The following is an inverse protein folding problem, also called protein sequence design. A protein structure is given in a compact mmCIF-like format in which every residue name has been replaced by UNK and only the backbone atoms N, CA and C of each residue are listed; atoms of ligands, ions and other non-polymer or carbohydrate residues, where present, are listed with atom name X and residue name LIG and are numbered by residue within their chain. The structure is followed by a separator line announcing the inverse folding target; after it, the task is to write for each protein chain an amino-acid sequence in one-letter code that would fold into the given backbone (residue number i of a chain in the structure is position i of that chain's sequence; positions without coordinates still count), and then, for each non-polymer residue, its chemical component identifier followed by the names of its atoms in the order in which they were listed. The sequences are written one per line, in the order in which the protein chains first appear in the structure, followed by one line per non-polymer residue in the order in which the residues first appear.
data_IF_753976360413
#
_entry.id   IF_753976360413
#
_cell.length_a   1.000
_cell.length_b   1.000
_cell.length_c   1.000
_cell.angle_alpha   90.00
_cell.angle_beta   90.00
_cell.angle_gamma   90.00
#
_symmetry.space_group_name_H-M   'P 1'
#
loop_
_entity.id
_entity.type
_entity.pdbx_description
1 polymer ?
#
# COMPACT_ATOMS: atom_id res chain seq x y z
N UNK A 1 -32.18 -66.08 -19.33
CA UNK A 1 -31.60 -67.02 -18.57
C UNK A 1 -30.74 -66.25 -17.65
N UNK A 2 -31.38 -66.60 -16.16
CA UNK A 2 -30.25 -65.76 -14.95
C UNK A 2 -29.32 -65.99 -15.07
N UNK A 3 -27.92 -65.50 -14.74
CA UNK A 3 -27.14 -65.92 -13.80
C UNK A 3 -26.94 -64.36 -12.93
N UNK A 4 -27.33 -64.49 -11.39
CA UNK A 4 -26.62 -63.62 -9.90
C UNK A 4 -24.91 -63.72 -9.96
N UNK A 5 -24.44 -62.80 -9.81
CA UNK A 5 -23.05 -62.78 -9.11
C UNK A 5 -22.98 -61.96 -8.31
N UNK A 6 -23.35 -62.04 -6.87
CA UNK A 6 -22.51 -61.13 -5.51
C UNK A 6 -20.86 -60.96 -5.69
N UNK A 7 -20.69 -60.29 -5.45
CA UNK A 7 -18.98 -60.14 -4.45
C UNK A 7 -18.88 -58.91 -3.45
N UNK A 8 -19.07 -59.21 -2.26
CA UNK A 8 -18.99 -58.48 -1.35
C UNK A 8 -17.79 -57.37 -1.41
N UNK A 9 -17.95 -56.64 -0.69
CA UNK A 9 -16.79 -55.17 -0.35
C UNK A 9 -16.75 -55.33 1.43
N UNK A 10 -15.10 -55.22 1.10
CA UNK A 10 -14.62 -54.71 2.70
C UNK A 10 -15.18 -53.60 3.09
N UNK A 11 -15.48 -53.32 4.38
CA UNK A 11 -15.31 -52.13 4.98
C UNK A 11 -14.16 -51.70 5.19
N UNK A 12 -13.22 -50.45 4.64
CA UNK A 12 -12.54 -49.49 5.05
C UNK A 12 -12.63 -48.64 5.69
N UNK A 13 -12.89 -48.12 6.89
CA UNK A 13 -13.09 -46.80 7.58
C UNK A 13 -11.39 -46.29 7.59
N UNK A 14 -11.76 -45.49 6.72
CA UNK A 14 -10.94 -44.46 6.61
C UNK A 14 -10.84 -43.15 7.31
N UNK A 15 -10.90 -42.68 8.71
CA UNK A 15 -10.65 -41.38 9.17
C UNK A 15 -10.02 -40.25 8.35
N UNK A 16 -11.11 -39.33 7.63
CA UNK A 16 -10.07 -37.95 7.09
C UNK A 16 -11.06 -37.37 8.09
N UNK A 17 -9.83 -36.26 8.59
CA UNK A 17 -10.04 -34.91 9.25
C UNK A 17 -9.98 -34.33 8.03
N UNK A 18 -10.66 -33.65 7.52
CA UNK A 18 -10.65 -32.71 6.94
C UNK A 18 -10.72 -31.78 7.77
N UNK A 19 -9.65 -30.66 7.60
CA UNK A 19 -9.67 -29.42 8.63
C UNK A 19 -9.94 -28.09 7.31
N UNK A 20 -11.82 -28.14 7.51
CA UNK A 20 -11.88 -26.82 6.81
C UNK A 20 -11.44 -25.29 7.07
N UNK A 21 -11.29 -25.14 5.91
CA UNK A 21 -10.22 -23.26 6.38
C UNK A 21 -11.14 -22.59 7.26
N UNK A 22 -11.25 -22.21 8.64
CA UNK A 22 -11.79 -21.49 9.27
C UNK A 22 -12.17 -20.27 8.53
N UNK A 23 -13.39 -20.47 8.12
CA UNK A 23 -13.83 -18.63 7.59
C UNK A 23 -14.13 -18.00 9.09
N UNK A 24 -13.19 -16.65 9.32
CA UNK A 24 -13.01 -15.94 10.62
C UNK A 24 -14.72 -15.11 10.21
N UNK A 25 -15.42 -16.27 11.32
CA UNK A 25 -16.49 -15.64 11.81
C UNK A 25 -16.79 -13.78 11.76
N UNK A 26 -18.02 -13.14 11.14
CA UNK A 26 -18.50 -11.93 12.03
C UNK A 26 -17.76 -11.90 13.46
N UNK A 27 -17.83 -12.97 14.51
CA UNK A 27 -17.18 -13.11 15.62
C UNK A 27 -16.29 -12.90 16.05
N UNK A 28 -15.08 -13.31 15.33
CA UNK A 28 -13.36 -12.56 14.95
C UNK A 28 -13.46 -11.32 14.60
N UNK A 29 -14.23 -10.88 13.95
CA UNK A 29 -13.95 -8.98 13.57
C UNK A 29 -14.56 -8.47 14.32
N UNK A 30 -15.70 -8.80 15.45
CA UNK A 30 -15.95 -8.32 16.71
C UNK A 30 -15.09 -8.31 17.77
N UNK A 31 -14.58 -8.72 18.08
CA UNK A 31 -13.64 -9.60 19.03
C UNK A 31 -11.88 -9.09 18.89
N UNK A 32 -11.87 -8.35 17.36
CA UNK A 32 -10.26 -7.41 17.35
C UNK A 32 -10.85 -6.27 17.33
N UNK A 33 -12.22 -5.24 17.05
CA UNK A 33 -12.70 -4.52 17.86
C UNK A 33 -12.86 -4.27 18.98
N UNK A 34 -13.41 -5.27 19.97
CA UNK A 34 -13.57 -5.54 21.00
C UNK A 34 -12.72 -5.04 22.07
N UNK A 35 -11.62 -5.14 21.52
CA UNK A 35 -9.89 -5.21 22.06
C UNK A 35 -10.07 -3.40 22.81
N UNK A 36 -10.27 -2.57 22.15
CA UNK A 36 -9.98 -1.42 21.74
C UNK A 36 -11.09 -0.37 23.00
N UNK A 37 -11.79 -1.05 23.43
CA UNK A 37 -13.16 -0.61 24.54
C UNK A 37 -13.04 -1.27 25.43
N UNK A 38 -13.10 -0.46 26.83
CA UNK A 38 -12.98 -0.10 28.40
C UNK A 38 -13.94 -1.16 29.10
N UNK A 39 -15.13 -1.17 28.19
CA UNK A 39 -16.34 -2.01 28.54
C UNK A 39 -17.24 -2.51 27.20
N UNK A 40 -17.74 -3.63 27.34
CA UNK A 40 -18.69 -4.30 26.92
C UNK A 40 -19.87 -3.24 26.05
N UNK A 41 -20.61 -2.20 26.92
CA UNK A 41 -21.08 -1.70 26.76
C UNK A 41 -20.88 -0.56 26.40
N UNK A 42 -19.87 0.05 26.52
CA UNK A 42 -19.15 1.06 25.29
C UNK A 42 -19.30 0.65 24.03
N UNK A 43 -18.62 -0.44 24.24
CA UNK A 43 -19.19 -0.69 22.51
C UNK A 43 -20.69 -1.08 21.90
N UNK A 44 -21.63 -1.82 22.71
CA UNK A 44 -22.37 -1.81 22.23
C UNK A 44 -22.72 -0.34 22.22
N UNK A 45 -22.74 0.86 22.93
CA UNK A 45 -23.04 2.51 22.83
C UNK A 45 -22.47 2.73 21.80
N UNK A 46 -21.31 3.02 20.79
CA UNK A 46 -20.64 3.01 20.00
C UNK A 46 -21.13 2.50 18.58
N UNK A 47 -21.64 1.18 18.53
CA UNK A 47 -22.37 0.58 17.62
C UNK A 47 -23.57 1.20 17.44
N UNK A 48 -24.12 1.69 18.23
CA UNK A 48 -25.73 2.24 18.19
C UNK A 48 -25.72 3.66 17.70
N UNK A 49 -24.34 4.43 18.20
CA UNK A 49 -24.93 5.64 17.62
C UNK A 49 -23.73 5.27 16.16
N UNK A 50 -23.20 4.41 15.53
CA UNK A 50 -23.13 4.49 14.61
C UNK A 50 -23.76 4.34 13.27
N UNK A 51 -24.71 3.19 14.46
CA UNK A 51 -26.08 3.39 12.74
C UNK A 51 -26.91 4.12 13.18
N UNK A 52 -26.49 5.55 13.99
CA UNK A 52 -27.74 6.86 13.75
C UNK A 52 -26.87 7.44 12.57
N UNK A 53 -27.85 7.85 11.25
CA UNK A 53 -27.21 8.78 10.32
C UNK A 53 -26.95 10.56 10.58
N UNK A 54 -26.79 10.73 12.29
CA UNK A 54 -26.94 11.82 11.99
C UNK A 54 -25.61 12.20 13.31
N UNK A 55 -25.33 10.72 13.60
CA UNK A 55 -24.07 10.69 14.55
C UNK A 55 -22.69 11.28 13.25
N UNK A 56 -21.50 11.85 13.97
CA UNK A 56 -20.57 12.39 13.20
C UNK A 56 -19.17 11.80 14.38
N UNK A 57 -18.96 10.86 14.34
CA UNK A 57 -17.67 10.39 14.89
C UNK A 57 -16.55 11.43 15.01
N UNK A 58 -16.16 11.62 15.96
CA UNK A 58 -14.79 13.26 16.27
C UNK A 58 -14.07 12.64 16.79
N UNK A 59 -12.97 12.79 16.97
CA UNK A 59 -11.77 12.81 18.14
C UNK A 59 -11.05 14.10 18.60
N UNK A 60 -10.87 14.83 19.20
CA UNK A 60 -10.49 15.70 20.23
C UNK A 60 -9.35 15.49 19.51
N UNK A 61 -8.37 17.08 19.43
CA UNK A 61 -6.78 17.18 19.41
C UNK A 61 -5.88 16.38 20.90
N UNK A 62 -6.73 16.77 21.76
CA UNK A 62 -5.77 15.84 23.06
C UNK A 62 -5.70 14.50 22.56
N UNK A 63 -7.02 13.61 22.32
CA UNK A 63 -7.31 11.86 21.83
C UNK A 63 -6.55 11.41 20.42
N UNK A 64 -6.17 12.70 19.83
CA UNK A 64 -5.03 12.22 18.18
C UNK A 64 -4.06 12.09 18.85
N UNK A 65 -3.46 13.58 20.27
CA UNK A 65 -1.77 13.08 20.77
C UNK A 65 -1.65 12.02 21.39
N UNK A 66 -3.00 11.55 22.10
CA UNK A 66 -3.19 10.27 23.09
C UNK A 66 -2.88 9.17 22.28
N UNK A 67 -3.19 8.91 21.18
CA UNK A 67 -3.02 7.66 20.56
C UNK A 67 -1.80 7.74 19.67
N UNK A 68 -1.88 6.49 19.14
CA UNK A 68 -0.26 5.60 18.06
C UNK A 68 -1.33 5.24 17.08
N UNK A 69 -1.13 6.37 15.94
CA UNK A 69 -1.60 6.42 14.65
C UNK A 69 -0.45 5.59 13.82
N UNK A 70 0.18 4.38 13.46
CA UNK A 70 1.06 3.46 13.02
C UNK A 70 0.63 3.88 11.32
N UNK A 71 1.97 4.41 11.14
CA UNK A 71 2.19 4.64 9.64
C UNK A 71 2.34 3.57 9.06
N UNK A 72 1.88 3.28 7.72
CA UNK A 72 1.59 2.18 6.84
C UNK A 72 3.20 2.17 6.29
N UNK A 73 3.79 1.36 6.49
CA UNK A 73 5.56 1.26 5.68
C UNK A 73 5.41 1.48 4.09
N UNK A 74 5.98 2.30 3.56
CA UNK A 74 6.21 2.52 1.63
C UNK A 74 6.55 1.32 1.39
N UNK A 75 6.31 0.87 0.21
CA UNK A 75 6.42 -0.13 -0.60
C UNK A 75 7.83 -0.22 -1.38
N UNK A 76 8.44 1.37 -1.50
CA UNK A 76 9.84 1.57 -2.25
C UNK A 76 9.95 3.15 -1.29
N UNK A 77 10.78 2.67 -0.66
CA UNK A 77 11.34 4.11 0.61
C UNK A 77 11.44 5.48 -0.48
N UNK A 78 10.43 6.40 0.27
CA UNK A 78 11.13 7.65 -0.33
C UNK A 78 10.66 7.68 -1.49
N UNK A 79 9.63 6.73 -2.28
CA UNK A 79 8.98 6.94 -3.77
C UNK A 79 7.81 6.46 -3.79
N UNK A 80 7.33 5.23 -3.25
CA UNK A 80 5.90 5.15 -3.18
C UNK A 80 5.12 4.03 -2.03
N UNK A 81 4.54 5.06 -1.38
CA UNK A 81 3.56 4.33 -0.12
C UNK A 81 2.27 3.73 -0.30
N UNK A 82 1.68 3.08 0.32
CA UNK A 82 0.29 2.68 0.13
C UNK A 82 -0.59 3.44 0.20
N UNK A 83 -1.61 3.77 -0.41
CA UNK A 83 -2.69 4.71 -1.39
C UNK A 83 -2.92 4.38 -2.48
N UNK A 84 -3.36 5.71 -3.25
CA UNK A 84 -3.88 5.65 -4.47
C UNK A 84 -2.77 6.57 -5.43
N UNK A 85 -2.75 6.52 -6.40
CA UNK A 85 -1.40 7.24 -7.20
C UNK A 85 -1.67 7.02 -8.81
N UNK A 86 -2.00 7.93 -9.52
CA UNK A 86 -1.79 8.32 -10.69
C UNK A 86 -0.43 8.00 -11.87
N UNK A 87 -0.69 7.33 -12.88
CA UNK A 87 1.16 7.00 -13.30
C UNK A 87 0.35 7.23 -14.57
N UNK A 88 0.77 8.81 -14.94
CA UNK A 88 0.64 9.34 -16.72
C UNK A 88 1.77 9.16 -17.56
N UNK A 89 1.39 9.78 -18.69
CA UNK A 89 2.06 9.66 -19.79
C UNK A 89 1.87 9.73 -20.59
N UNK A 90 2.77 10.26 -22.37
CA UNK A 90 1.79 10.12 -23.17
C UNK A 90 1.83 8.33 -24.37
N UNK A 91 1.25 7.90 -25.13
CA UNK A 91 1.35 6.77 -25.34
C UNK A 91 2.43 6.15 -25.98
N UNK A 92 2.77 5.33 -26.05
CA UNK A 92 4.15 4.57 -26.48
C UNK A 92 5.27 5.28 -25.74
N UNK A 93 5.22 5.94 -24.33
CA UNK A 93 6.39 6.36 -23.58
C UNK A 93 7.01 5.07 -23.22
N UNK A 94 6.93 4.38 -23.07
CA UNK A 94 7.29 3.33 -22.14
C UNK A 94 6.48 3.00 -20.52
N UNK A 95 5.56 3.49 -20.73
CA UNK A 95 4.79 3.51 -18.81
C UNK A 95 4.50 1.77 -18.73
N UNK A 96 3.92 1.01 -19.52
CA UNK A 96 3.66 -0.48 -19.19
C UNK A 96 5.09 -0.81 -18.83
N UNK A 97 6.33 -0.77 -19.65
CA UNK A 97 7.73 -1.17 -19.05
C UNK A 97 7.96 -1.38 -17.88
N UNK A 98 8.20 0.20 -17.25
CA UNK A 98 8.19 0.79 -15.86
C UNK A 98 7.22 0.30 -14.52
N UNK A 99 5.96 0.23 -15.09
CA UNK A 99 5.01 -0.21 -14.18
C UNK A 99 5.30 -2.07 -14.23
N UNK A 100 5.98 -3.02 -15.15
CA UNK A 100 6.69 -4.31 -14.87
C UNK A 100 8.04 -3.89 -14.30
N UNK A 101 8.65 -3.30 -14.26
CA UNK A 101 10.02 -3.07 -13.77
C UNK A 101 9.53 -2.95 -12.18
N UNK A 102 8.55 -1.86 -11.68
CA UNK A 102 8.41 -1.48 -10.50
C UNK A 102 7.60 -3.12 -9.84
N UNK A 103 6.83 -3.58 -10.83
CA UNK A 103 5.81 -4.68 -10.38
C UNK A 103 7.01 -5.85 -9.83
N UNK A 104 7.98 -5.92 -10.58
CA UNK A 104 9.03 -6.83 -10.75
C UNK A 104 9.69 -7.42 -9.23
N UNK A 105 9.86 -5.60 -9.10
CA UNK A 105 11.21 -5.24 -7.70
C UNK A 105 10.41 -5.52 -6.02
N UNK A 106 9.08 -5.34 -6.39
CA UNK A 106 8.56 -4.88 -5.33
C UNK A 106 8.25 -7.16 -4.86
N UNK A 107 7.83 -7.83 -5.97
CA UNK A 107 7.98 -8.93 -5.66
C UNK A 107 8.91 -9.99 -5.47
N UNK A 108 9.89 -9.09 -6.29
CA UNK A 108 11.06 -10.52 -5.45
C UNK A 108 11.86 -9.59 -4.11
N UNK A 109 11.26 -7.84 -3.82
CA UNK A 109 12.21 -7.22 -2.59
C UNK A 109 13.87 -6.60 -3.10
N UNK A 110 13.77 -6.58 -4.30
CA UNK A 110 15.25 -6.28 -5.11
C UNK A 110 14.69 -4.63 -5.24
N UNK A 111 16.12 -4.16 -4.22
CA UNK A 111 16.47 -2.58 -4.43
C UNK A 111 15.87 -1.92 -6.10
N UNK A 112 15.18 -1.22 -6.15
CA UNK A 112 14.33 -0.58 -7.51
C UNK A 112 15.45 0.90 -7.46
N UNK A 113 16.80 0.84 -8.71
CA UNK A 113 17.53 1.90 -8.29
C UNK A 113 18.66 1.92 -7.34
N UNK A 114 18.33 3.05 -6.67
CA UNK A 114 19.03 3.41 -5.33
C UNK A 114 18.11 3.32 -3.95
N UNK A 115 16.62 2.96 -4.72
CA UNK A 115 15.76 2.64 -3.20
C UNK A 115 15.13 1.35 -2.75
N UNK A 116 15.19 1.05 -1.39
CA UNK A 116 14.77 -0.05 -0.86
C UNK A 116 13.59 -0.40 -1.18
N UNK A 117 13.22 -1.42 -1.22
CA UNK A 117 11.85 -2.44 -1.74
C UNK A 117 11.64 -3.20 -0.68
N UNK A 118 9.91 -2.41 -0.18
CA UNK A 118 9.79 -4.12 0.77
C UNK A 118 8.87 -5.06 -0.02
N UNK A 119 9.27 -6.61 0.10
CA UNK A 119 8.56 -7.59 -1.01
C UNK A 119 7.02 -7.84 -0.29
N UNK A 120 6.11 -7.96 -1.87
CA UNK A 120 4.93 -8.72 -1.41
C UNK A 120 4.67 -8.61 -2.39
N UNK A 121 2.98 -9.31 -2.30
CA UNK A 121 2.62 -10.02 -3.88
C UNK A 121 2.07 -8.65 -4.71
N UNK A 122 2.18 -9.04 -5.80
CA UNK A 122 1.75 -7.52 -6.65
C UNK A 122 0.42 -8.48 -7.99
N UNK A 123 -0.27 -7.44 -8.01
CA UNK A 123 -1.52 -7.69 -9.71
C UNK A 123 -1.16 -6.82 -10.65
N UNK A 124 -0.92 -6.99 -11.18
CA UNK A 124 -0.73 -6.39 -12.55
C UNK A 124 -2.35 -6.25 -13.70
N UNK A 125 -2.82 -5.86 -13.39
CA UNK A 125 -4.41 -5.97 -14.66
C UNK A 125 -3.50 -5.25 -15.58
N UNK A 126 -3.16 -6.36 -16.84
CA UNK A 126 -2.60 -5.42 -18.46
C UNK A 126 -3.34 -5.61 -19.75
N UNK A 127 -4.54 -4.64 -19.12
CA UNK A 127 -6.01 -4.63 -20.20
C UNK A 127 -5.51 -4.31 -21.57
N UNK A 128 -4.53 -3.46 -21.74
CA UNK A 128 -4.13 -3.11 -23.36
C UNK A 128 -3.47 -4.66 -23.97
N UNK A 129 -2.82 -5.47 -22.80
CA UNK A 129 -2.05 -6.50 -23.59
C UNK A 129 -2.56 -8.05 -23.48
N UNK A 130 -1.79 -9.18 -24.19
CA UNK A 130 -1.80 -10.45 -24.25
C UNK A 130 -0.46 -10.79 -23.24
N UNK A 131 -1.20 -12.49 -23.16
CA UNK A 131 -0.01 -12.74 -22.20
C UNK A 131 1.01 -13.29 -22.94
N UNK A 132 1.10 -13.73 -24.65
CA UNK A 132 2.14 -13.75 -24.94
C UNK A 132 3.19 -12.25 -25.01
N UNK A 133 2.89 -11.47 -25.46
CA UNK A 133 3.39 -9.87 -25.57
C UNK A 133 4.43 -9.97 -23.92
N UNK A 134 2.68 -9.92 -23.14
CA UNK A 134 3.61 -10.21 -21.42
C UNK A 134 4.68 -10.99 -21.84
N UNK A 135 5.09 -12.47 -21.44
CA UNK A 135 5.60 -13.25 -21.63
C UNK A 135 7.24 -12.84 -22.16
N UNK A 136 7.30 -12.71 -24.02
CA UNK A 136 8.00 -12.12 -24.31
C UNK A 136 8.67 -10.44 -23.99
N UNK A 137 7.94 -9.75 -23.25
CA UNK A 137 8.54 -8.79 -22.60
C UNK A 137 9.00 -9.15 -21.28
N UNK A 138 8.32 -9.49 -20.38
CA UNK A 138 9.17 -10.18 -19.28
C UNK A 138 10.14 -10.71 -19.74
N UNK A 139 10.40 -11.71 -20.13
CA UNK A 139 12.05 -12.20 -20.68
C UNK A 139 12.69 -11.72 -21.00
N UNK A 140 12.53 -10.25 -21.94
CA UNK A 140 13.31 -9.52 -22.62
C UNK A 140 13.93 -8.80 -21.43
N UNK A 141 13.38 -8.46 -20.58
CA UNK A 141 13.62 -7.30 -19.27
C UNK A 141 13.76 -8.40 -17.74
N UNK A 142 13.97 -9.17 -17.76
CA UNK A 142 14.61 -9.57 -17.00
C UNK A 142 14.97 -11.22 -16.81
N UNK A 143 14.86 -12.01 -17.97
CA UNK A 143 15.45 -13.36 -18.59
C UNK A 143 14.90 -13.91 -18.02
N UNK A 144 15.48 -15.51 -17.34
CA UNK A 144 14.53 -16.54 -17.16
C UNK A 144 14.25 -15.98 -15.60
N UNK A 145 14.76 -15.61 -14.73
CA UNK A 145 13.86 -15.24 -13.17
C UNK A 145 12.65 -14.89 -13.53
N UNK A 146 12.31 -15.65 -12.74
CA UNK A 146 10.76 -15.76 -12.48
C UNK A 146 10.18 -15.80 -10.84
N UNK A 147 8.92 -14.97 -10.30
CA UNK A 147 8.56 -15.60 -9.11
C UNK A 147 6.96 -15.65 -8.75
N UNK A 148 6.47 -16.23 -7.77
CA UNK A 148 5.14 -16.59 -7.90
C UNK A 148 4.19 -15.68 -6.70
N UNK A 149 5.42 -14.29 -6.23
CA UNK A 149 4.31 -12.97 -6.07
C UNK A 149 4.01 -12.52 -6.95
N UNK A 150 4.08 -12.19 -8.38
CA UNK A 150 3.67 -11.70 -9.25
C UNK A 150 2.57 -12.16 -10.44
N UNK A 151 1.39 -11.71 -10.08
CA UNK A 151 0.37 -12.28 -10.83
C UNK A 151 0.21 -11.10 -12.04
N UNK A 152 -0.61 -11.73 -13.08
CA UNK A 152 -1.09 -10.66 -14.41
C UNK A 152 -2.67 -11.35 -14.32
N UNK A 153 -3.34 -10.17 -15.13
CA UNK A 153 -4.01 -10.25 -15.27
C UNK A 153 -4.59 -9.45 -16.34
N UNK A 154 -4.59 -9.90 -18.09
CA UNK A 154 -5.39 -9.41 -19.14
C UNK A 154 -6.39 -8.52 -19.75
N UNK A 155 -7.57 -9.33 -18.51
CA UNK A 155 -9.22 -9.05 -18.62
C UNK A 155 -9.06 -8.50 -17.32
N UNK A 156 -10.36 -7.52 -16.64
CA UNK A 156 -11.20 -6.93 -15.93
C UNK A 156 -12.49 -6.99 -16.05
N UNK A 157 -13.19 -6.72 -15.04
CA UNK A 157 -14.73 -6.27 -14.94
C UNK A 157 -14.07 -4.86 -14.81
N UNK A 158 -15.52 -3.97 -14.91
CA UNK A 158 -14.94 -2.60 -14.62
C UNK A 158 -15.58 -2.22 -12.98
N UNK A 159 -15.64 -1.20 -12.61
CA UNK A 159 -15.70 -0.49 -11.31
C UNK A 159 -17.36 -0.48 -11.10
N UNK A 160 -17.60 -0.74 -10.00
CA UNK A 160 -19.02 -1.06 -9.98
C UNK A 160 -20.09 -2.53 -10.87
N UNK A 161 -19.52 -3.03 -11.54
CA UNK A 161 -19.43 -3.90 -12.20
C UNK A 161 -19.21 -5.31 -12.18
N UNK A 162 -18.98 -5.12 -11.01
CA UNK A 162 -17.74 -6.62 -10.47
C UNK A 162 -16.28 -6.55 -10.19
N UNK A 163 -15.36 -5.20 -10.54
CA UNK A 163 -14.07 -5.24 -10.32
C UNK A 163 -13.83 -5.29 -8.67
N UNK A 164 -14.57 -4.43 -8.07
CA UNK A 164 -14.47 -4.24 -6.75
C UNK A 164 -14.10 -5.86 -6.03
N UNK A 165 -15.12 -6.83 -6.26
CA UNK A 165 -15.19 -8.24 -5.48
C UNK A 165 -14.30 -9.01 -6.77
N UNK A 166 -13.11 -8.52 -7.68
CA UNK A 166 -12.32 -9.31 -8.09
C UNK A 166 -11.15 -8.68 -7.18
N UNK A 167 -10.96 -7.83 -7.31
CA UNK A 167 -9.81 -6.91 -6.39
C UNK A 167 -9.84 -8.10 -4.90
N UNK A 168 -11.15 -7.69 -4.31
CA UNK A 168 -11.82 -8.35 -2.98
C UNK A 168 -11.25 -9.63 -2.71
N UNK A 169 -11.63 -10.54 -4.11
CA UNK A 169 -11.06 -12.04 -3.88
C UNK A 169 -9.89 -12.55 -4.11
N UNK A 170 -9.03 -11.22 -5.25
CA UNK A 170 -7.69 -11.48 -4.97
C UNK A 170 -6.97 -11.05 -3.71
N UNK A 171 -6.96 -10.12 -3.26
CA UNK A 171 -6.64 -9.99 -1.85
C UNK A 171 -6.62 -10.86 -0.93
N UNK A 172 -8.03 -11.86 -0.88
CA UNK A 172 -8.12 -12.62 0.25
C UNK A 172 -7.42 -13.96 0.03
N UNK A 173 -6.80 -13.90 -0.80
CA UNK A 173 -6.14 -15.56 -1.39
C UNK A 173 -4.86 -14.98 -1.21
N UNK A 174 -4.44 -13.65 -1.31
CA UNK A 174 -2.79 -13.32 -1.64
C UNK A 174 -3.15 -12.15 -0.62
N UNK A 175 -3.16 -12.67 1.11
CA UNK A 175 -3.02 -11.16 2.03
C UNK A 175 -1.91 -10.74 1.77
N UNK A 176 -0.94 -11.36 1.69
CA UNK A 176 0.57 -10.10 1.28
C UNK A 176 0.28 -9.54 -0.04
N UNK A 177 -0.62 -9.29 -0.26
CA UNK A 177 -0.43 -8.13 -1.53
C UNK A 177 -0.06 -6.70 -0.99
N UNK A 178 0.83 -6.07 -1.67
CA UNK A 178 1.23 -4.56 -1.80
C UNK A 178 0.96 -3.83 -2.39
N UNK A 179 0.82 -4.24 -3.94
CA UNK A 179 0.71 -3.77 -5.09
C UNK A 179 -0.35 -3.92 -6.08
N UNK A 180 -1.44 -3.37 -6.82
CA UNK A 180 -1.92 -2.98 -7.56
C UNK A 180 -1.88 -2.58 -8.80
N UNK A 181 -1.92 -3.15 -9.55
CA UNK A 181 -0.94 -2.23 -10.94
C UNK A 181 -2.49 -2.45 -12.16
N UNK A 182 -3.18 -0.96 -12.60
CA UNK A 182 -4.18 -1.30 -13.47
C UNK A 182 -3.73 -0.34 -14.63
N UNK A 183 -3.36 -1.31 -16.38
CA UNK A 183 -3.30 -0.57 -17.41
C UNK A 183 -3.94 -1.20 -18.35
N UNK A 184 -5.05 -0.09 -18.31
CA UNK A 184 -4.99 1.44 -18.28
C UNK A 184 -6.19 1.87 -17.52
N UNK A 185 -6.75 2.54 -16.34
CA UNK A 185 -7.53 2.77 -16.44
C UNK A 185 -8.85 3.10 -17.03
N UNK A 186 -8.94 3.10 -18.58
CA UNK A 186 -9.39 3.41 -19.40
C UNK A 186 -10.49 2.31 -19.68
N UNK A 187 -9.73 1.05 -19.34
CA UNK A 187 -10.50 -0.48 -19.33
C UNK A 187 -11.15 -0.47 -18.65
N UNK A 188 -11.52 -0.04 -17.52
CA UNK A 188 -12.28 -0.10 -15.91
C UNK A 188 -13.17 0.71 -15.52
N UNK A 189 -13.06 1.36 -16.46
CA UNK A 189 -14.35 3.06 -16.06
C UNK A 189 -15.89 2.11 -17.22
N UNK A 190 -16.55 2.71 -16.36
CA UNK A 190 -17.69 2.17 -16.72
C UNK A 190 -18.54 2.52 -18.39
N UNK A 191 -19.10 1.72 -19.45
CA UNK A 191 -19.25 2.17 -20.42
C UNK A 191 -20.87 2.36 -20.78
N UNK A 192 -21.37 3.43 -20.44
CA UNK A 192 -22.33 4.18 -20.65
C UNK A 192 -22.80 5.27 -19.73
N UNK A 193 -22.82 6.16 -19.89
CA UNK A 193 -23.59 7.40 -19.94
C UNK A 193 -22.63 8.41 -20.57
N UNK A 194 -23.33 9.96 -21.11
CA UNK A 194 -22.45 10.89 -21.70
C UNK A 194 -22.23 11.54 -20.37
N UNK A 195 -20.57 11.12 -21.17
CA UNK A 195 -19.52 12.00 -19.60
C UNK A 195 -18.30 11.35 -19.25
N UNK A 196 -17.37 11.45 -20.11
CA UNK A 196 -15.89 11.58 -19.21
C UNK A 196 -16.40 13.31 -18.49
N UNK A 197 -16.92 13.21 -17.00
CA UNK A 197 -17.63 14.05 -16.33
C UNK A 197 -15.85 14.10 -14.90
N UNK A 198 -15.59 15.27 -14.78
CA UNK A 198 -14.89 15.52 -13.23
C UNK A 198 -15.56 14.79 -12.31
N UNK A 199 -17.12 14.33 -12.07
CA UNK A 199 -17.88 13.80 -11.27
C UNK A 199 -17.70 12.41 -11.01
N UNK A 200 -17.15 11.47 -12.09
CA UNK A 200 -17.17 10.28 -12.43
C UNK A 200 -15.92 9.76 -12.10
N UNK A 201 -14.85 10.72 -12.84
CA UNK A 201 -13.44 10.33 -12.39
C UNK A 201 -12.97 10.33 -10.75
N UNK A 202 -14.04 11.48 -9.98
CA UNK A 202 -13.52 11.55 -8.60
C UNK A 202 -14.38 10.32 -8.19
N UNK A 203 -15.43 9.91 -8.68
CA UNK A 203 -15.78 8.66 -7.51
C UNK A 203 -15.41 7.63 -8.05
N UNK A 204 -14.73 7.26 -9.31
CA UNK A 204 -13.55 6.13 -9.29
C UNK A 204 -12.74 6.09 -8.48
N UNK A 205 -11.79 6.95 -8.37
CA UNK A 205 -10.74 7.31 -7.52
C UNK A 205 -11.37 7.54 -6.01
N UNK A 206 -11.92 7.35 -5.34
CA UNK A 206 -12.25 7.82 -3.89
C UNK A 206 -12.89 6.24 -3.68
N UNK A 207 -13.60 5.27 -4.74
CA UNK A 207 -13.55 4.28 -4.36
C UNK A 207 -12.30 3.44 -4.68
N UNK A 208 -11.51 3.42 -4.88
CA UNK A 208 -10.25 2.99 -5.09
C UNK A 208 -9.69 3.41 -3.87
N UNK A 209 -9.80 4.74 -3.65
CA UNK A 209 -9.25 5.24 -2.34
C UNK A 209 -9.46 4.38 -0.53
N UNK A 210 -11.30 4.24 -0.87
CA UNK A 210 -11.24 3.42 0.27
C UNK A 210 -11.14 2.06 0.32
N UNK A 211 -11.04 1.63 -0.71
CA UNK A 211 -10.12 -0.04 -0.95
C UNK A 211 -8.78 0.08 -0.53
N UNK A 212 -7.64 1.00 -1.14
CA UNK A 212 -6.43 1.20 -0.19
C UNK A 212 -6.79 1.36 0.84
N UNK A 213 -7.32 2.32 1.47
CA UNK A 213 -7.02 2.96 2.81
C UNK A 213 -7.56 1.58 3.70
N UNK A 214 -8.66 0.64 3.63
CA UNK A 214 -9.00 -0.28 3.80
C UNK A 214 -8.18 -1.66 4.11
N UNK A 215 -6.71 -1.47 2.97
CA UNK A 215 -6.43 -2.92 2.79
C UNK A 215 -4.97 -2.84 3.30
N UNK A 216 -4.74 -1.32 3.09
CA UNK A 216 -2.94 -0.67 3.36
C UNK A 216 -2.42 -1.24 2.45
N UNK A 217 -2.75 -1.07 1.07
CA UNK A 217 -2.36 -1.43 -0.42
C UNK A 217 -2.18 -0.24 -1.15
N UNK A 218 -1.13 -0.23 -1.93
CA UNK A 218 -1.15 0.51 -2.96
C UNK A 218 -1.54 0.25 -4.40
N UNK A 219 -2.31 1.30 -5.05
CA UNK A 219 -3.27 1.17 -5.99
C UNK A 219 -2.49 2.41 -7.87
N UNK A 220 -1.68 1.75 -8.50
CA UNK A 220 -1.39 2.58 -9.46
C UNK A 220 -2.25 2.02 -10.69
N UNK A 221 -2.85 3.19 -10.57
CA UNK A 221 -3.52 3.43 -11.71
C UNK A 221 -2.91 4.46 -13.04
N UNK A 222 -2.42 3.32 -14.57
CA UNK A 222 -1.79 4.39 -15.70
C UNK A 222 -2.59 4.83 -16.22
N UNK A 223 -2.84 5.85 -16.54
CA UNK A 223 -4.04 6.84 -17.57
C UNK A 223 -2.77 7.54 -18.88
N UNK A 224 -3.11 8.22 -19.43
CA UNK A 224 -2.87 8.92 -20.79
C UNK A 224 -2.74 10.29 -21.04
N UNK A 225 -2.02 11.14 -20.53
CA UNK A 225 -1.91 12.15 -20.86
C UNK A 225 -1.85 13.03 -22.03
N UNK A 226 -3.27 14.13 -21.98
CA UNK A 226 -3.49 15.04 -23.60
C UNK A 226 -2.42 16.25 -24.19
N UNK A 227 -2.31 15.83 -25.34
CA UNK A 227 -1.59 16.64 -26.00
C UNK A 227 -1.57 18.27 -25.70
N UNK A 228 -2.24 19.05 -24.87
CA UNK A 228 -2.27 20.18 -24.52
C UNK A 228 -1.14 20.37 -23.29
N UNK A 229 0.03 21.33 -24.19
CA UNK A 229 0.97 21.93 -22.86
C UNK A 229 0.56 22.73 -21.73
N UNK A 230 0.55 22.61 -20.54
CA UNK A 230 0.39 23.69 -19.16
C UNK A 230 1.42 23.85 -18.69
N UNK A 231 1.78 25.15 -18.08
CA UNK A 231 2.26 25.63 -17.47
C UNK A 231 2.72 24.67 -16.33
N UNK A 232 1.64 24.00 -15.34
CA UNK A 232 2.10 23.08 -14.84
C UNK A 232 1.78 21.77 -15.55
N UNK A 233 2.59 20.92 -15.36
CA UNK A 233 3.05 19.27 -15.92
C UNK A 233 2.02 18.28 -15.22
N UNK A 234 1.68 18.66 -13.91
CA UNK A 234 0.91 18.19 -13.44
C UNK A 234 -0.76 17.99 -14.24
N UNK A 235 -1.57 19.69 -14.68
CA UNK A 235 -2.43 19.72 -15.36
C UNK A 235 -2.89 18.82 -16.62
N UNK A 236 -1.10 18.55 -16.97
CA UNK A 236 -1.54 17.63 -18.31
C UNK A 236 -2.03 16.42 -17.96
N UNK A 237 -2.63 15.73 -16.89
CA UNK A 237 -3.14 14.23 -16.73
C UNK A 237 -4.76 14.69 -17.66
N UNK A 238 -4.74 13.89 -18.16
CA UNK A 238 -5.64 14.39 -18.86
C UNK A 238 -7.55 14.13 -18.53
N UNK A 239 -8.18 15.02 -18.44
CA UNK A 239 -9.35 14.58 -18.34
C UNK A 239 -10.19 15.68 -17.08
N UNK A 240 -9.53 15.78 -15.78
CA UNK A 240 -9.90 16.56 -15.12
C UNK A 240 -9.01 17.10 -13.82
N UNK A 241 -8.22 17.89 -13.46
CA UNK A 241 -7.78 18.16 -12.01
C UNK A 241 -8.46 17.23 -10.89
N UNK A 242 -9.44 16.59 -11.03
CA UNK A 242 -10.24 15.52 -10.50
C UNK A 242 -9.62 14.41 -9.92
N UNK A 243 -8.76 14.11 -11.20
CA UNK A 243 -8.25 12.52 -11.17
C UNK A 243 -7.37 12.81 -9.99
N UNK A 244 -6.00 13.20 -10.05
CA UNK A 244 -4.73 13.66 -9.35
C UNK A 244 -5.30 14.74 -7.62
N UNK A 245 -6.35 15.22 -8.04
CA UNK A 245 -6.75 15.94 -6.36
C UNK A 245 -7.39 15.20 -5.61
N UNK A 246 -7.70 13.73 -5.94
CA UNK A 246 -8.86 12.84 -5.19
C UNK A 246 -7.61 11.82 -4.84
N UNK A 247 -6.29 12.12 -5.52
CA UNK A 247 -5.66 10.52 -5.49
C UNK A 247 -4.62 11.54 -4.23
N UNK A 248 -3.66 10.08 -3.79
CA UNK A 248 -2.84 10.48 -2.76
C UNK A 248 -1.54 10.82 -3.25
N UNK A 249 -0.78 10.62 -4.95
CA UNK A 249 -0.24 11.01 -5.83
C UNK A 249 -0.16 10.72 -6.69
N UNK A 250 0.51 11.18 -7.55
CA UNK A 250 1.03 11.01 -9.40
C UNK A 250 2.31 11.29 -9.41
N UNK A 251 2.77 10.15 -10.59
CA UNK A 251 3.50 9.92 -11.21
C UNK A 251 3.38 10.16 -12.64
N UNK A 252 4.16 11.13 -13.09
CA UNK A 252 4.38 11.94 -15.12
C UNK A 252 5.86 11.74 -15.61
N UNK A 253 5.65 10.51 -16.49
CA UNK A 253 6.39 10.20 -17.26
C UNK A 253 6.45 11.25 -18.67
N UNK A 254 8.12 11.37 -18.86
CA UNK A 254 8.38 12.41 -20.10
C UNK A 254 9.14 12.24 -20.75
N UNK A 255 9.06 12.46 -21.75
CA UNK A 255 10.25 12.90 -23.06
C UNK A 255 10.10 14.28 -23.34
N UNK A 256 11.17 14.67 -23.56
CA UNK A 256 11.55 15.80 -24.83
C UNK A 256 11.28 15.00 -26.26
N UNK A 257 11.93 14.18 -26.59
CA UNK A 257 11.96 13.68 -27.94
C UNK A 257 11.78 12.12 -28.11
N UNK A 258 10.40 11.91 -28.61
CA UNK A 258 10.08 10.62 -28.59
C UNK A 258 11.09 10.01 -29.11
N UNK A 259 12.12 9.69 -29.84
CA UNK A 259 13.38 8.73 -30.17
C UNK A 259 14.14 9.03 -29.24
N UNK A 260 14.80 9.76 -28.46
CA UNK A 260 15.18 9.50 -27.20
C UNK A 260 15.50 8.47 -25.99
N UNK A 261 16.30 8.09 -25.55
CA UNK A 261 16.04 7.12 -24.79
C UNK A 261 15.49 7.48 -23.06
N UNK A 262 16.43 8.93 -23.25
CA UNK A 262 16.08 9.60 -21.61
C UNK A 262 14.73 10.18 -21.68
N UNK A 263 14.26 9.85 -20.60
CA UNK A 263 13.01 10.54 -19.77
C UNK A 263 13.16 11.17 -18.54
N UNK A 264 12.14 12.22 -18.10
CA UNK A 264 12.14 12.25 -16.69
C UNK A 264 10.53 11.82 -16.40
N UNK A 265 10.85 11.25 -14.96
CA UNK A 265 9.52 10.97 -14.08
C UNK A 265 9.26 11.83 -13.31
N UNK A 266 8.37 12.54 -12.81
CA UNK A 266 8.02 13.79 -12.03
C UNK A 266 7.10 12.87 -11.21
N UNK A 267 7.18 13.20 -9.84
CA UNK A 267 6.58 12.50 -8.44
C UNK A 267 5.88 13.87 -7.80
N UNK A 268 4.89 13.68 -6.82
CA UNK A 268 4.21 14.12 -6.30
C UNK A 268 3.14 13.76 -5.91
N UNK A 269 3.20 13.64 -4.28
CA UNK A 269 2.39 13.26 -3.11
C UNK A 269 2.12 13.68 -2.06
N UNK A 270 1.22 13.46 -1.16
CA UNK A 270 0.86 14.15 -0.14
C UNK A 270 1.88 13.43 0.89
N UNK A 271 2.56 12.00 0.64
CA UNK A 271 3.06 11.22 1.84
C UNK A 271 4.68 11.58 1.58
N UNK A 272 4.98 11.97 0.45
CA UNK A 272 6.08 11.93 0.09
C UNK A 272 6.89 13.73 -0.47
N UNK A 273 8.29 13.75 -0.45
CA UNK A 273 8.71 15.01 -1.10
C UNK A 273 8.37 14.81 -2.93
N UNK A 274 8.00 16.75 -3.92
CA UNK A 274 8.43 16.64 -4.23
C UNK A 274 9.42 16.40 -5.28
N UNK A 275 9.55 15.10 -6.22
CA UNK A 275 10.67 14.88 -7.02
C UNK A 275 10.83 15.04 -8.34
N UNK A 276 12.45 14.86 -9.34
CA UNK A 276 12.21 15.20 -10.41
C UNK A 276 13.25 13.91 -11.03
N UNK A 277 13.11 12.82 -11.65
CA UNK A 277 13.66 11.79 -11.43
C UNK A 277 14.32 11.37 -12.97
N UNK A 278 15.40 11.67 -13.29
CA UNK A 278 16.06 11.03 -14.74
C UNK A 278 16.40 9.76 -14.75
N UNK A 279 15.63 9.02 -16.38
CA UNK A 279 15.82 7.86 -16.52
C UNK A 279 16.30 8.16 -18.05
N UNK A 280 17.31 6.76 -17.87
CA UNK A 280 17.56 6.30 -19.40
C UNK A 280 17.15 4.72 -19.48
N UNK A 281 16.34 4.35 -21.09
CA UNK A 281 15.69 3.36 -21.13
C UNK A 281 16.94 2.60 -21.94
N UNK A 282 17.45 1.74 -21.50
CA UNK A 282 18.44 0.47 -21.65
C UNK A 282 17.60 -0.08 -23.55
N UNK A 283 18.37 -0.11 -24.39
CA UNK A 283 17.64 -0.59 -25.95
C UNK A 283 17.51 -1.90 -25.91
N UNK A 284 18.51 -2.55 -25.32
CA UNK A 284 18.55 -4.46 -25.10
C UNK A 284 17.58 -4.56 -24.18
N UNK A 285 17.44 -4.35 -22.70
CA UNK A 285 16.71 -4.66 -22.06
C UNK A 285 15.42 -4.30 -22.17
N UNK A 286 15.26 -3.14 -21.71
CA UNK A 286 14.15 -2.50 -22.17
C UNK A 286 14.10 -1.59 -20.80
N UNK A 287 14.40 -1.87 -19.96
CA UNK A 287 14.39 -1.12 -18.37
C UNK A 287 14.72 0.26 -18.23
N UNK A 288 13.99 0.92 -17.54
CA UNK A 288 14.69 2.07 -16.86
C UNK A 288 15.53 2.11 -15.97
N UNK A 289 17.14 2.94 -16.07
CA UNK A 289 17.49 2.80 -15.37
C UNK A 289 17.90 4.69 -14.69
N UNK A 290 18.22 4.71 -13.45
CA UNK A 290 18.66 5.84 -13.10
C UNK A 290 20.19 6.39 -13.38
N UNK A 291 19.53 7.81 -13.78
CA UNK A 291 20.34 8.73 -14.30
C UNK A 291 21.06 9.70 -12.76
N UNK A 292 19.80 10.68 -12.91
CA UNK A 292 20.03 11.30 -11.53
C UNK A 292 18.15 11.38 -10.82
N UNK A 293 18.41 11.89 -9.34
CA UNK A 293 17.57 12.59 -9.24
C UNK A 293 17.59 14.14 -8.34
N UNK A 294 16.71 14.99 -8.30
CA UNK A 294 16.33 16.37 -7.90
C UNK A 294 15.26 15.78 -7.16
N UNK A 295 15.37 16.32 -5.28
CA UNK A 295 14.13 16.03 -4.69
C UNK A 295 14.59 17.86 -4.03
N UNK A 296 13.32 18.25 -3.70
CA UNK A 296 12.99 19.21 -2.79
C UNK A 296 14.22 18.79 -1.26
N UNK A 297 15.03 19.34 -0.71
CA UNK A 297 15.64 18.65 0.05
C UNK A 297 14.87 19.93 1.51
N UNK A 298 13.47 18.83 1.79
CA UNK A 298 13.19 18.82 2.96
C UNK A 298 13.33 17.75 3.79
N UNK A 299 13.85 17.78 4.33
CA UNK A 299 14.23 16.27 5.30
C UNK A 299 13.56 16.71 6.61
N UNK A 300 12.57 15.77 7.09
CA UNK A 300 12.34 16.42 8.68
C UNK A 300 13.64 16.56 9.60
N UNK A 301 13.95 17.40 10.38
CA UNK A 301 14.94 16.98 11.52
C UNK A 301 14.99 16.26 12.34
N UNK A 302 16.22 16.05 12.80
CA UNK A 302 16.48 15.03 13.21
C UNK A 302 15.40 14.77 14.45
N UNK A 303 15.03 13.92 15.18
CA UNK A 303 14.17 14.00 16.80
C UNK A 303 14.94 13.13 17.92
N UNK A 304 15.73 14.09 18.49
CA UNK A 304 16.95 13.47 19.40
C UNK A 304 15.97 12.69 20.87
N UNK A 305 14.96 12.86 20.56
CA UNK A 305 14.58 11.53 21.35
C UNK A 305 14.22 10.39 20.75
N UNK A 306 13.96 10.35 19.23
CA UNK A 306 14.07 9.17 18.76
C UNK A 306 15.54 8.60 18.68
N UNK A 307 16.59 9.22 18.24
CA UNK A 307 18.10 8.69 18.30
C UNK A 307 18.50 7.91 19.70
N UNK A 308 17.84 9.04 20.52
CA UNK A 308 18.07 8.18 21.91
C UNK A 308 17.44 6.67 22.18
N UNK A 309 16.34 6.46 21.83
CA UNK A 309 15.17 5.48 21.86
C UNK A 309 15.70 4.58 20.96
N UNK A 310 16.58 4.78 19.42
CA UNK A 310 17.26 3.78 19.04
C UNK A 310 18.50 2.97 19.89
N UNK A 311 19.28 4.28 20.15
CA UNK A 311 20.64 3.97 20.97
C UNK A 311 19.97 3.15 22.06
N UNK A 312 18.95 3.22 23.01
CA UNK A 312 18.81 2.31 24.01
C UNK A 312 18.21 0.60 23.22
N UNK A 313 17.43 0.98 22.42
CA UNK A 313 16.31 -0.33 21.82
C UNK A 313 17.42 -0.97 20.77
N UNK A 314 18.71 -2.32 21.18
CA UNK A 314 19.49 -2.85 20.32
C UNK A 314 19.32 -4.02 20.13
N UNK A 315 20.41 -4.13 19.11
CA UNK A 315 20.20 -6.38 19.38
C UNK A 315 20.75 -6.37 20.94
N UNK A 316 20.92 -6.03 21.48
CA UNK A 316 21.43 -6.83 22.93
C UNK A 316 20.29 -6.47 24.04
N UNK A 317 19.09 -5.11 23.62
CA UNK A 317 18.20 -5.12 24.81
C UNK A 317 17.06 -4.74 23.44
N UNK A 318 16.67 -6.06 23.06
CA UNK A 318 15.82 -5.66 21.38
C UNK A 318 13.99 -5.68 22.42
N UNK A 319 13.94 -5.52 23.02
CA UNK A 319 12.84 -5.68 23.92
C UNK A 319 12.77 -4.28 25.31
N UNK A 320 11.84 -3.32 25.51
CA UNK A 320 11.41 -2.62 26.63
C UNK A 320 10.05 -2.62 27.28
N UNK A 321 9.27 -2.58 27.88
CA UNK A 321 8.39 -2.70 28.57
C UNK A 321 7.72 -1.41 30.14
N UNK A 322 7.64 -0.59 29.95
CA UNK A 322 7.27 -0.01 31.12
C UNK A 322 6.45 1.25 31.20
N UNK A 323 6.35 1.72 31.79
CA UNK A 323 5.30 3.17 32.20
C UNK A 323 6.33 4.68 31.60
N UNK A 324 5.68 5.76 31.54
CA UNK A 324 6.53 6.77 30.23
C UNK A 324 7.18 7.57 31.81
N UNK A 325 6.94 7.09 32.97
CA UNK A 325 7.96 7.82 33.93
C UNK A 325 9.48 7.12 34.03
N UNK A 326 8.84 6.00 34.21
CA UNK A 326 10.59 4.93 34.42
C UNK A 326 11.34 5.26 32.52
N UNK A 327 10.38 5.43 31.17
CA UNK A 327 10.86 5.61 29.88
C UNK A 327 11.92 6.72 30.46
N UNK A 328 11.37 8.11 30.74
CA UNK A 328 11.99 9.36 30.87
C UNK A 328 13.40 9.21 32.07
N UNK A 329 13.24 7.93 32.98
CA UNK A 329 14.05 7.75 34.15
C UNK A 329 15.45 7.11 33.17
N UNK A 330 14.54 6.38 32.75
CA UNK A 330 15.89 5.16 31.69
C UNK A 330 16.45 5.98 30.44
N UNK A 331 15.82 6.58 29.34
CA UNK A 331 16.65 7.71 28.76
C UNK A 331 17.58 9.17 29.43
N UNK A 332 17.49 9.07 30.80
CA UNK A 332 17.81 10.39 31.12
C UNK A 332 17.55 11.71 30.84
N UNK A 333 16.07 12.00 29.91
CA UNK A 333 15.84 12.97 29.28
C UNK A 333 15.18 14.12 30.16
N UNK A 334 15.30 15.43 30.06
CA UNK A 334 14.82 16.17 30.90
C UNK A 334 13.43 16.68 29.98
N UNK A 335 12.04 15.83 30.92
CA UNK A 335 11.25 16.19 29.66
C UNK A 335 9.89 15.64 30.84
N UNK A 336 8.82 16.06 30.69
CA UNK A 336 7.67 15.64 31.26
C UNK A 336 6.78 13.64 30.84
N UNK A 337 7.10 12.72 31.66
CA UNK A 337 6.34 11.79 31.10
C UNK A 337 5.08 11.89 29.70
N UNK A 338 4.73 12.72 30.50
CA UNK A 338 2.94 13.03 28.78
C UNK A 338 4.11 13.71 27.76
N UNK A 339 4.71 14.49 28.02
CA UNK A 339 5.41 15.10 26.54
C UNK A 339 6.01 13.94 26.03
N UNK A 340 7.04 12.98 26.66
CA UNK A 340 8.03 12.01 26.48
C UNK A 340 7.01 10.97 25.02
N UNK A 341 5.95 10.77 26.01
CA UNK A 341 4.66 10.02 25.56
C UNK A 341 3.61 10.15 24.34
N UNK A 342 3.40 11.57 24.13
CA UNK A 342 2.77 12.23 23.05
C UNK A 342 3.91 12.83 21.95
N UNK A 343 5.52 13.14 22.32
CA UNK A 343 6.61 12.78 21.19
C UNK A 343 6.47 11.82 20.06
N UNK A 344 6.48 10.55 21.24
CA UNK A 344 6.49 9.05 20.51
C UNK A 344 5.43 8.85 19.97
N UNK A 345 4.26 8.77 20.15
CA UNK A 345 2.90 8.49 19.39
C UNK A 345 3.10 9.25 18.19
N UNK A 346 3.07 10.18 18.22
CA UNK A 346 3.48 11.25 16.63
C UNK A 346 4.22 10.58 15.46
N UNK A 347 5.44 10.32 16.67
CA UNK A 347 6.74 10.06 15.50
C UNK A 347 6.65 8.39 15.61
N UNK A 348 5.81 7.17 16.09
CA UNK A 348 5.59 5.98 15.86
C UNK A 348 6.01 5.71 14.84
N UNK A 349 5.93 6.55 13.72
CA UNK A 349 5.78 5.84 12.30
C UNK A 349 7.45 6.46 11.75
N UNK A 350 7.49 7.37 12.18
CA UNK A 350 9.65 7.19 12.01
C UNK A 350 10.31 6.26 13.17
N UNK A 351 10.25 6.17 14.26
CA UNK A 351 10.71 5.43 14.70
C UNK A 351 10.66 3.94 14.33
N UNK A 352 9.38 3.58 13.47
CA UNK A 352 9.54 2.27 12.95
C UNK A 352 10.64 2.31 11.45
N UNK A 353 10.19 3.71 10.66
CA UNK A 353 10.80 3.02 9.15
C UNK A 353 12.68 3.91 9.59
N UNK A 354 12.91 4.98 10.52
CA UNK A 354 14.35 4.99 9.87
C UNK A 354 15.10 3.77 11.10
N UNK A 355 14.59 4.03 11.96
CA UNK A 355 15.15 2.59 12.99
C UNK A 355 15.10 0.94 13.69
N UNK A 356 13.93 0.68 13.25
CA UNK A 356 13.05 -0.44 12.73
C UNK A 356 12.43 -1.05 14.48
N UNK A 357 12.38 0.25 15.00
CA UNK A 357 11.84 -0.24 16.38
C UNK A 357 10.30 0.29 15.95
N UNK A 358 9.36 -0.58 15.92
CA UNK A 358 7.95 -1.08 16.84
C UNK A 358 7.62 -0.17 17.99
N UNK A 359 7.03 0.92 17.86
CA UNK A 359 5.92 1.09 19.29
C UNK A 359 4.92 1.04 19.45
N UNK A 360 4.45 0.64 20.77
CA UNK A 360 2.83 1.07 21.33
C UNK A 360 2.60 1.81 22.67
N UNK A 361 1.53 1.95 22.86
CA UNK A 361 1.37 2.63 24.69
C UNK A 361 -0.29 2.76 24.41
N UNK A 362 -0.24 1.46 25.21
CA UNK A 362 -1.78 0.87 26.09
C UNK A 362 -1.89 1.58 27.35
N UNK A 363 -3.29 1.67 27.19
CA UNK A 363 -3.67 2.33 29.16
C UNK A 363 -4.28 0.67 29.11
N UNK A 364 -3.61 0.42 30.06
CA UNK A 364 -3.43 -0.46 31.43
C UNK A 364 -4.65 0.02 32.36
N UNK A 365 -4.90 -0.92 33.22
CA UNK A 365 -5.25 -0.94 34.51
C UNK A 365 -4.61 -0.16 35.85
N UNK A 366 -3.41 -0.30 35.60
CA UNK A 366 -2.52 0.24 36.26
C UNK A 366 -1.62 1.55 35.85
N UNK A 367 -2.38 2.14 35.03
CA UNK A 367 -2.29 3.48 33.98
C UNK A 367 -1.76 2.72 32.59
N UNK A 368 -0.85 3.91 32.23
CA UNK A 368 -0.03 3.62 30.75
C UNK A 368 1.06 2.66 30.50
N UNK A 369 1.15 2.35 29.76
CA UNK A 369 2.45 1.42 29.20
C UNK A 369 2.80 1.80 27.73
N UNK A 370 4.38 1.64 28.01
CA UNK A 370 4.63 2.05 26.58
C UNK A 370 5.50 0.64 26.32
N UNK A 371 5.41 -0.24 24.76
CA UNK A 371 6.05 -1.24 24.58
C UNK A 371 7.03 -0.87 23.78
N UNK A 372 8.37 -1.05 23.56
CA UNK A 372 9.01 -0.99 22.19
C UNK A 372 10.19 -2.27 21.98
N UNK A 373 9.96 -2.39 20.77
CA UNK A 373 10.68 -3.83 20.45
C UNK A 373 11.38 -3.80 18.82
N UNK A 374 12.01 -4.47 18.25
CA UNK A 374 12.67 -4.51 17.32
C UNK A 374 12.08 -5.76 16.87
N UNK A 375 11.44 -6.06 15.33
CA UNK A 375 10.97 -6.63 14.55
C UNK A 375 12.47 -7.63 14.12
N UNK A 376 12.34 -8.79 15.00
CA UNK A 376 12.95 -9.77 14.53
C UNK A 376 12.43 -10.36 13.31
N UNK A 377 13.59 -10.46 12.16
CA UNK A 377 13.41 -10.68 10.78
C UNK A 377 13.40 -12.22 10.57
#
# INVERSE_FOLDING_TARGET
MRIENEKTVPDVSVGADTEQPSQKSTDDIITEEAEDFNSFEDFQREMILMINPSYLKTVSMTELYENVYQSKPPLIDGLLYPGTYIFAGAPKLGKSFLMAQIAYHISMGTPLWNYTVRKGTVLYLALEDDYRRLQERLYRMFGAESTDNLYFSVSASQFGNGLDEQLQGFITEHPDTKLIIIDTLQKVREVGGDKYSYASDYEIINRIKKFTDCHGICVLLVHHTRKQTAEDKLDMISGTMGLLGAADGGFILQKEKRTSNAATLEVSGRDQPDQKIYLNRNPETLLWELDRVETELWKEPPEPLLEMVAEFITADNAEWCGTPTELVEVLSVDMKANALSMKLNINAGRLFNEYGICYENKRCHDGRKIHLWILQA
#
